data_IF_869986993981
#
_entry.id   IF_869986993981
#
_cell.length_a   1.000
_cell.length_b   1.000
_cell.length_c   1.000
_cell.angle_alpha   90.00
_cell.angle_beta   90.00
_cell.angle_gamma   90.00
#
_symmetry.space_group_name_H-M   'P 1'
#
loop_
_entity.id
_entity.type
_entity.pdbx_description
1 polymer ?
#
# COMPACT_ATOMS: atom_id res chain seq x y z
N UNK A 1 22.01 -1.83 -7.19
CA UNK A 1 21.35 -0.62 -6.90
C UNK A 1 19.76 -1.15 -6.54
N UNK A 2 19.34 -0.35 -6.01
CA UNK A 2 17.83 -0.16 -5.45
C UNK A 2 17.15 0.10 -6.87
N UNK A 3 15.99 -0.65 -7.02
CA UNK A 3 14.80 0.02 -8.27
C UNK A 3 14.75 1.48 -8.05
N UNK A 4 14.71 2.17 -8.92
CA UNK A 4 13.69 3.52 -8.75
C UNK A 4 12.62 3.01 -9.89
N UNK A 5 11.64 3.92 -9.45
CA UNK A 5 10.53 4.01 -10.16
C UNK A 5 10.13 5.10 -10.98
N UNK A 6 10.56 6.27 -10.80
CA UNK A 6 10.18 7.59 -11.07
C UNK A 6 10.80 7.64 -12.69
N UNK A 7 9.34 8.27 -13.38
CA UNK A 7 9.49 7.88 -15.02
C UNK A 7 9.60 9.33 -15.54
N UNK A 8 9.71 10.68 -14.60
CA UNK A 8 10.25 11.88 -14.94
C UNK A 8 11.14 12.74 -13.88
N UNK A 9 10.85 14.08 -14.24
CA UNK A 9 11.26 15.02 -13.11
C UNK A 9 9.96 15.13 -12.23
N UNK A 10 8.85 14.75 -12.21
CA UNK A 10 7.83 15.00 -11.35
C UNK A 10 7.36 14.02 -10.09
N UNK A 11 7.78 12.85 -11.16
CA UNK A 11 7.95 11.54 -9.78
C UNK A 11 8.77 11.62 -8.86
N UNK A 12 9.81 11.93 -9.62
CA UNK A 12 11.61 11.95 -9.05
C UNK A 12 11.04 12.82 -7.62
N UNK A 13 10.56 14.31 -8.25
CA UNK A 13 10.31 15.01 -7.05
C UNK A 13 8.97 15.10 -5.83
N UNK A 14 7.71 14.19 -6.79
CA UNK A 14 7.06 13.80 -5.56
C UNK A 14 7.35 12.40 -4.90
N UNK A 15 8.32 11.96 -5.07
CA UNK A 15 8.83 10.53 -3.93
C UNK A 15 9.88 11.34 -2.96
N UNK A 16 10.98 12.30 -3.84
CA UNK A 16 11.73 13.36 -2.90
C UNK A 16 11.21 13.60 -1.58
N UNK A 17 9.89 14.28 -2.12
CA UNK A 17 8.97 15.10 -0.81
C UNK A 17 8.55 14.28 0.19
N UNK A 18 8.91 13.06 -0.39
CA UNK A 18 8.18 11.98 1.04
C UNK A 18 9.29 10.93 1.58
N UNK A 19 11.01 11.57 1.38
CA UNK A 19 11.93 10.73 1.62
C UNK A 19 12.28 10.87 3.31
N UNK A 20 11.84 11.59 4.23
CA UNK A 20 11.66 11.50 5.12
C UNK A 20 10.70 10.57 6.26
N UNK A 21 9.30 10.45 5.72
CA UNK A 21 8.53 9.36 5.70
C UNK A 21 9.07 7.84 5.11
N UNK A 22 10.03 7.89 3.99
CA UNK A 22 10.12 6.68 3.73
C UNK A 22 11.26 6.33 4.77
N UNK A 23 12.45 7.07 4.86
CA UNK A 23 13.06 6.91 6.09
C UNK A 23 12.50 6.04 7.45
N UNK A 24 11.30 6.64 7.79
CA UNK A 24 10.70 6.43 8.78
C UNK A 24 10.41 5.03 9.09
N UNK A 25 9.58 4.64 7.49
CA UNK A 25 8.72 3.55 7.33
C UNK A 25 10.14 2.59 7.01
N UNK A 26 11.60 2.93 6.59
CA UNK A 26 12.49 1.71 6.43
C UNK A 26 12.79 1.59 7.59
N UNK A 27 12.86 1.97 8.77
CA UNK A 27 13.32 1.70 10.02
C UNK A 27 12.39 1.53 11.37
N UNK A 28 11.33 1.14 11.01
CA UNK A 28 10.07 0.71 11.38
C UNK A 28 11.00 -0.79 11.76
N UNK A 29 10.84 -1.26 13.16
CA UNK A 29 11.18 -2.54 13.61
C UNK A 29 10.39 -3.83 13.28
N UNK A 30 8.75 -3.20 12.89
CA UNK A 30 8.04 -3.97 12.39
C UNK A 30 8.44 -4.91 11.39
N UNK A 31 8.81 -3.90 9.86
CA UNK A 31 9.05 -4.76 9.00
C UNK A 31 11.39 -5.55 9.00
N UNK A 32 11.60 -4.87 9.89
CA UNK A 32 12.89 -6.10 10.76
C UNK A 32 12.91 -6.92 10.97
N UNK A 33 11.79 -6.99 11.70
CA UNK A 33 11.76 -8.29 12.59
C UNK A 33 10.65 -9.25 11.40
N UNK A 34 9.75 -8.88 10.53
CA UNK A 34 9.42 -8.95 9.36
C UNK A 34 10.18 -9.76 8.44
N UNK A 35 11.16 -8.91 7.81
CA UNK A 35 12.35 -9.86 7.09
C UNK A 35 13.07 -10.78 8.11
N UNK A 36 13.41 -11.05 9.16
CA UNK A 36 14.04 -11.71 9.87
C UNK A 36 13.24 -12.78 10.34
N UNK A 37 12.07 -12.94 10.31
CA UNK A 37 11.12 -13.78 10.50
C UNK A 37 10.53 -13.81 12.01
N UNK A 38 11.03 -12.85 12.71
CA UNK A 38 11.01 -13.01 14.34
C UNK A 38 9.95 -12.08 14.80
N UNK A 39 8.79 -11.91 13.48
CA UNK A 39 7.74 -10.86 14.02
C UNK A 39 6.73 -11.24 15.03
N UNK A 40 6.31 -11.17 16.12
CA UNK A 40 5.07 -11.64 16.52
C UNK A 40 3.51 -11.97 15.42
N UNK A 41 3.55 -12.61 15.61
CA UNK A 41 2.30 -13.81 14.66
C UNK A 41 1.10 -13.01 14.86
N UNK A 42 0.74 -12.38 16.02
CA UNK A 42 -0.18 -11.36 16.24
C UNK A 42 -0.15 -9.99 15.58
N UNK A 43 0.81 -9.42 15.71
CA UNK A 43 0.94 -8.38 15.01
C UNK A 43 1.00 -8.44 13.42
N UNK A 44 1.82 -9.92 12.76
CA UNK A 44 1.56 -9.81 11.00
C UNK A 44 -0.15 -10.02 10.42
N UNK A 45 -0.88 -11.15 11.79
CA UNK A 45 -1.92 -11.19 11.04
C UNK A 45 -3.19 -10.13 11.28
N UNK A 46 -2.54 -9.10 12.77
CA UNK A 46 -3.40 -7.92 12.43
C UNK A 46 -3.03 -6.96 11.37
N UNK A 47 -2.10 -7.04 10.94
CA UNK A 47 -1.79 -6.11 9.73
C UNK A 47 -2.49 -6.57 8.51
N UNK A 48 -2.85 -8.03 8.26
CA UNK A 48 -3.21 -8.89 7.36
C UNK A 48 -4.67 -8.37 7.17
N UNK A 49 -5.26 -8.52 8.40
CA UNK A 49 -6.52 -8.82 8.56
C UNK A 49 -7.02 -7.19 8.22
N UNK A 50 -6.26 -5.68 8.96
CA UNK A 50 -6.20 -4.49 8.65
C UNK A 50 -5.86 -4.27 6.81
N UNK A 51 -5.56 -5.15 6.29
CA UNK A 51 -4.98 -4.93 4.82
C UNK A 51 -6.11 -5.41 3.74
N UNK A 52 -6.70 -6.34 4.74
CA UNK A 52 -8.02 -7.05 3.87
C UNK A 52 -8.90 -5.70 3.85
N UNK A 53 -9.02 -5.23 5.17
CA UNK A 53 -10.25 -4.48 4.99
C UNK A 53 -9.44 -2.61 4.25
N UNK A 54 -8.36 -2.11 4.32
CA UNK A 54 -8.03 -1.52 3.18
C UNK A 54 -8.20 -1.65 1.87
N UNK A 55 -7.69 -2.85 1.46
CA UNK A 55 -8.04 -3.09 -0.31
C UNK A 55 -9.24 -3.29 -0.48
N UNK A 56 -10.27 -3.81 0.33
CA UNK A 56 -11.70 -3.45 -0.27
C UNK A 56 -12.14 -1.75 -0.44
N UNK A 57 -11.48 -0.62 0.74
CA UNK A 57 -11.73 0.62 0.41
C UNK A 57 -10.64 1.08 -0.93
N UNK A 58 -9.75 0.80 -0.92
CA UNK A 58 -8.75 1.27 -2.00
C UNK A 58 -9.21 0.60 -3.35
N UNK A 59 -9.89 -0.44 -3.73
CA UNK A 59 -10.33 -1.08 -4.87
C UNK A 59 -11.54 -0.31 -5.39
N UNK A 60 -12.21 0.47 -4.28
CA UNK A 60 -13.26 1.32 -4.47
C UNK A 60 -13.04 2.56 -4.85
N UNK A 61 -11.90 3.03 -4.30
CA UNK A 61 -11.18 4.44 -4.72
C UNK A 61 -10.57 4.33 -6.04
N UNK A 62 -9.93 3.16 -6.19
CA UNK A 62 -9.23 2.94 -7.67
C UNK A 62 -10.38 2.77 -8.75
N UNK A 63 -11.49 1.95 -8.48
CA UNK A 63 -12.86 1.72 -9.29
C UNK A 63 -13.73 3.69 -9.49
N UNK A 64 -13.36 4.51 -8.31
CA UNK A 64 -14.07 6.01 -8.78
C UNK A 64 -12.95 6.98 -9.48
N UNK A 65 -11.63 6.74 -9.37
CA UNK A 65 -10.49 7.09 -10.00
C UNK A 65 -10.82 6.70 -11.77
N UNK A 66 -11.50 5.15 -12.21
CA UNK A 66 -11.72 4.89 -13.02
C UNK A 66 -12.83 5.29 -14.01
N UNK A 67 -13.64 5.99 -13.35
CA UNK A 67 -14.85 6.84 -13.76
C UNK A 67 -14.52 8.09 -13.91
N UNK A 68 -13.47 8.43 -13.33
CA UNK A 68 -13.01 10.07 -13.47
C UNK A 68 -12.26 10.06 -14.44
N UNK A 69 -11.50 8.95 -14.90
CA UNK A 69 -10.00 9.07 -15.92
C UNK A 69 -10.65 9.75 -17.20
N UNK A 70 -9.36 10.69 -17.30
CA UNK A 70 -9.57 11.58 -19.20
C UNK A 70 -9.91 10.75 -20.11
N UNK A 71 -9.42 9.75 -19.95
CA UNK A 71 -9.75 8.53 -21.48
C UNK A 71 -10.02 7.27 -21.09
N UNK A 72 -10.44 6.81 -21.99
CA UNK A 72 -10.24 4.82 -21.36
C UNK A 72 -9.11 4.27 -21.27
N UNK A 73 -8.23 4.41 -21.87
CA UNK A 73 -6.97 3.45 -21.39
C UNK A 73 -6.99 3.91 -19.89
N UNK A 74 -6.55 5.19 -19.36
CA UNK A 74 -6.58 5.15 -18.15
C UNK A 74 -7.64 4.55 -17.10
N UNK A 75 -8.61 4.58 -17.67
CA UNK A 75 -10.11 4.30 -16.84
C UNK A 75 -9.77 2.38 -16.79
N UNK A 76 -9.15 1.84 -17.82
CA UNK A 76 -9.02 0.47 -17.79
C UNK A 76 -7.69 0.20 -16.89
N UNK A 77 -6.82 0.51 -16.80
CA UNK A 77 -5.53 0.45 -15.75
C UNK A 77 -6.47 0.65 -14.39
N UNK A 78 -6.99 1.54 -13.84
CA UNK A 78 -7.74 1.97 -12.71
C UNK A 78 -8.63 0.87 -12.12
N UNK A 79 -9.23 0.42 -12.99
CA UNK A 79 -10.46 -0.67 -13.20
C UNK A 79 -9.84 -2.34 -12.76
N UNK A 80 -8.54 -2.46 -14.08
CA UNK A 80 -7.87 -4.34 -13.86
C UNK A 80 -7.23 -3.94 -12.19
N UNK A 81 -6.33 -2.02 -11.94
CA UNK A 81 -5.70 -2.59 -10.72
C UNK A 81 -6.84 -2.98 -9.14
N UNK A 82 -8.21 -2.42 -9.51
CA UNK A 82 -8.82 -2.11 -8.51
C UNK A 82 -9.51 -3.91 -7.85
N UNK A 83 -9.50 -4.81 -9.51
CA UNK A 83 -9.75 -5.68 -9.54
C UNK A 83 -8.79 -6.82 -9.21
N UNK A 84 -7.33 -6.70 -9.08
CA UNK A 84 -5.99 -6.91 -8.89
C UNK A 84 -5.90 -7.03 -7.42
N UNK A 85 -6.21 -5.86 -6.91
CA UNK A 85 -6.17 -5.71 -5.19
C UNK A 85 -7.01 -6.40 -4.57
N UNK A 86 -8.16 -6.91 -5.08
CA UNK A 86 -9.12 -7.51 -4.48
C UNK A 86 -9.04 -9.23 -5.00
N UNK A 87 -8.71 -9.50 -5.92
CA UNK A 87 -8.18 -10.72 -6.36
C UNK A 87 -6.95 -11.56 -6.06
N UNK A 88 -5.82 -10.79 -6.56
CA UNK A 88 -4.55 -11.72 -6.01
C UNK A 88 -4.46 -11.28 -4.68
N UNK A 89 -4.63 -10.19 -4.08
CA UNK A 89 -4.28 -10.24 -2.59
C UNK A 89 -5.04 -11.28 -1.39
N UNK A 90 -6.12 -10.90 -2.01
CA UNK A 90 -7.35 -11.99 -1.00
C UNK A 90 -6.59 -13.46 -1.06
N UNK A 91 -6.19 -14.15 -1.89
CA UNK A 91 -6.23 -14.97 -2.35
C UNK A 91 -4.66 -15.45 -1.38
N UNK A 92 -3.26 -14.18 -1.28
CA UNK A 92 -2.18 -14.64 -0.64
C UNK A 92 -2.68 -14.44 0.69
N UNK A 93 -3.65 -13.51 1.01
CA UNK A 93 -4.15 -13.44 2.70
C UNK A 93 -4.48 -14.59 3.12
N UNK A 94 -6.02 -15.10 2.29
CA UNK A 94 -6.24 -16.60 2.50
C UNK A 94 -4.95 -17.54 2.65
N UNK A 95 -4.24 -17.55 2.06
CA UNK A 95 -3.07 -18.43 2.27
C UNK A 95 -2.61 -18.18 3.63
N UNK A 96 -1.88 -17.03 3.76
CA UNK A 96 -1.10 -16.63 4.95
C UNK A 96 -1.83 -17.22 5.97
N UNK A 97 -3.38 -16.28 6.61
CA UNK A 97 -3.95 -16.65 7.57
C UNK A 97 -4.27 -18.06 7.93
N UNK A 98 -4.40 -18.84 6.84
CA UNK A 98 -4.66 -20.35 6.74
C UNK A 98 -2.78 -21.18 7.20
N UNK A 99 -1.94 -20.37 7.28
CA UNK A 99 -0.51 -21.13 7.59
C UNK A 99 -0.36 -21.90 9.38
N UNK A 100 -0.59 -22.87 9.54
CA UNK A 100 -0.45 -23.47 10.88
C UNK A 100 0.88 -22.68 11.49
N UNK A 101 1.61 -21.85 11.78
CA UNK A 101 2.38 -21.15 12.32
C UNK A 101 1.46 -19.66 12.51
N UNK A 102 0.37 -19.10 11.98
CA UNK A 102 0.05 -18.02 12.08
C UNK A 102 -1.91 -18.21 12.60
N UNK A 103 -2.04 -19.40 12.05
CA UNK A 103 -3.45 -19.78 12.59
C UNK A 103 -4.08 -19.13 14.03
N UNK A 104 -3.24 -19.93 14.93
CA UNK A 104 -3.60 -19.80 16.15
C UNK A 104 -3.35 -17.94 16.77
N UNK A 105 -3.08 -17.33 16.05
CA UNK A 105 -2.86 -15.86 15.79
C UNK A 105 -4.48 -15.17 14.97
N UNK A 106 -5.23 -15.82 14.32
CA UNK A 106 -6.03 -15.76 13.40
C UNK A 106 -7.16 -15.94 14.02
N UNK A 107 -7.31 -17.06 14.93
CA UNK A 107 -8.44 -17.53 15.46
C UNK A 107 -8.54 -16.33 17.11
N UNK A 108 -7.48 -15.80 17.20
CA UNK A 108 -7.05 -15.04 18.15
C UNK A 108 -8.26 -14.44 18.01
N UNK A 109 -7.68 -13.26 16.99
CA UNK A 109 -7.55 -11.80 16.57
C UNK A 109 -9.16 -11.65 15.94
N UNK A 110 -9.43 -13.00 14.94
CA UNK A 110 -10.77 -12.97 14.23
C UNK A 110 -11.26 -14.22 14.43
N UNK A 111 -11.98 -14.58 15.58
CA UNK A 111 -12.93 -16.15 15.84
C UNK A 111 -13.55 -16.11 15.02
N UNK A 112 -14.68 -14.88 14.06
CA UNK A 112 -15.66 -14.98 13.78
C UNK A 112 -15.57 -14.93 12.33
N UNK A 113 -14.46 -14.73 11.53
CA UNK A 113 -13.74 -14.28 10.38
C UNK A 113 -13.81 -13.00 10.35
N UNK A 114 -14.20 -11.93 11.49
CA UNK A 114 -14.76 -10.83 11.21
C UNK A 114 -13.61 -9.80 11.65
N UNK A 115 -12.95 -9.14 11.14
CA UNK A 115 -12.27 -7.49 11.46
C UNK A 115 -13.22 -6.24 11.51
N UNK A 116 -13.22 -5.63 12.64
CA UNK A 116 -13.14 -4.19 12.74
C UNK A 116 -11.99 -3.88 12.05
N UNK A 117 -12.20 -2.01 11.30
CA UNK A 117 -11.62 -1.54 10.36
C UNK A 117 -10.57 -1.03 12.12
N UNK A 118 -9.73 -0.58 12.14
CA UNK A 118 -8.65 0.14 13.18
C UNK A 118 -9.11 1.78 12.71
N UNK A 119 -8.80 2.46 13.66
CA UNK A 119 -9.11 4.25 13.37
C UNK A 119 -8.07 4.36 12.30
N UNK A 120 -6.74 4.36 12.25
CA UNK A 120 -5.76 4.32 11.07
C UNK A 120 -6.31 3.80 9.44
N UNK A 121 -7.01 2.43 9.71
CA UNK A 121 -7.62 1.93 8.82
C UNK A 121 -8.59 2.81 7.81
N UNK A 122 -9.57 2.55 8.66
CA UNK A 122 -10.72 3.63 8.36
C UNK A 122 -10.18 4.77 7.93
N UNK A 123 -9.17 5.78 8.88
CA UNK A 123 -9.19 6.93 8.52
C UNK A 123 -8.56 6.83 7.39
N UNK A 124 -7.76 5.85 6.90
CA UNK A 124 -6.60 6.11 5.25
C UNK A 124 -7.60 6.00 3.92
N UNK A 125 -8.68 4.44 4.43
CA UNK A 125 -9.51 4.42 3.41
C UNK A 125 -10.39 5.81 3.56
N UNK A 126 -11.03 6.33 4.47
CA UNK A 126 -11.99 7.53 4.08
C UNK A 126 -11.24 8.57 3.59
N UNK A 127 -10.05 8.99 3.86
CA UNK A 127 -8.98 9.78 2.93
C UNK A 127 -8.88 9.47 1.90
N UNK A 128 -8.86 8.31 1.10
CA UNK A 128 -8.60 7.94 -0.26
C UNK A 128 -9.90 8.13 -0.88
N UNK A 129 -10.94 7.83 -0.36
CA UNK A 129 -12.53 7.69 -0.88
C UNK A 129 -12.87 9.14 -1.28
N UNK A 130 -12.46 10.32 0.08
CA UNK A 130 -12.86 11.65 -0.45
C UNK A 130 -12.06 11.94 -1.28
N UNK A 131 -10.96 11.90 -1.26
CA UNK A 131 -10.03 12.59 -2.53
C UNK A 131 -10.28 12.21 -3.81
N UNK A 132 -9.96 10.95 -4.27
CA UNK A 132 -10.57 10.59 -5.54
C UNK A 132 -12.49 11.02 -5.59
N UNK A 133 -12.70 10.88 -4.80
CA UNK A 133 -14.08 11.32 -5.28
C UNK A 133 -14.24 12.87 -5.39
N UNK A 134 -13.88 14.03 -4.43
CA UNK A 134 -13.98 15.60 -4.98
C UNK A 134 -12.68 16.10 -5.37
N UNK A 135 -11.71 15.62 -5.20
CA UNK A 135 -10.45 16.39 -5.88
C UNK A 135 -10.21 16.40 -7.61
N UNK A 136 -9.02 17.19 -8.37
CA UNK A 136 -8.97 16.98 -9.76
C UNK A 136 -8.93 15.31 -10.10
N UNK A 137 -8.71 14.76 -10.73
CA UNK A 137 -8.23 13.81 -11.40
C UNK A 137 -6.73 13.21 -11.03
N UNK A 138 -6.15 14.16 -11.25
CA UNK A 138 -4.43 14.35 -11.24
C UNK A 138 -4.57 14.41 -9.93
N UNK A 139 -4.65 14.50 -8.34
CA UNK A 139 -4.72 14.80 -7.04
C UNK A 139 -5.36 13.31 -6.70
N UNK A 140 -6.59 12.65 -6.71
CA UNK A 140 -6.93 11.45 -7.19
C UNK A 140 -6.04 10.31 -7.33
N UNK A 141 -5.36 9.94 -8.54
CA UNK A 141 -4.50 9.58 -8.80
C UNK A 141 -2.99 9.27 -7.66
N UNK A 142 -2.58 10.82 -7.52
CA UNK A 142 -1.44 11.07 -6.39
C UNK A 142 -1.80 10.45 -4.98
N UNK A 143 -3.12 10.01 -4.50
CA UNK A 143 -3.31 9.99 -3.70
C UNK A 143 -3.00 8.78 -2.82
N UNK A 144 -3.49 7.60 -4.50
CA UNK A 144 -3.47 6.21 -4.76
C UNK A 144 -1.84 5.47 -4.98
N UNK A 145 -0.85 6.32 -5.00
CA UNK A 145 0.52 6.30 -5.79
C UNK A 145 1.04 5.70 -4.29
N UNK A 146 1.14 5.81 -3.48
CA UNK A 146 1.63 5.93 -2.82
C UNK A 146 1.87 4.47 -2.45
N UNK A 147 0.77 3.44 -2.24
CA UNK A 147 0.57 1.96 -1.98
C UNK A 147 1.26 0.96 -2.81
N UNK A 148 1.17 1.51 -4.09
CA UNK A 148 2.16 0.88 -5.18
C UNK A 148 3.76 1.03 -4.99
N UNK A 149 3.92 2.19 -4.86
CA UNK A 149 5.35 2.72 -4.83
C UNK A 149 6.22 2.36 -3.67
N UNK A 150 5.71 2.53 -2.09
CA UNK A 150 5.96 1.90 -1.03
C UNK A 150 6.24 0.77 -0.96
N UNK A 151 4.97 -0.07 -1.22
CA UNK A 151 5.57 -1.74 -1.09
C UNK A 151 6.11 -2.23 -2.16
N UNK A 152 6.55 -1.81 -3.12
CA UNK A 152 7.50 -1.99 -4.20
C UNK A 152 8.89 -2.00 -3.86
N UNK A 153 9.03 -0.55 -3.56
CA UNK A 153 10.36 -0.16 -3.01
C UNK A 153 10.68 -1.08 -1.23
N UNK A 154 9.79 -1.35 -0.56
CA UNK A 154 10.15 -1.70 0.65
C UNK A 154 9.98 -3.49 0.14
N UNK A 155 9.55 -4.34 -0.63
CA UNK A 155 9.79 -5.51 -1.37
C UNK A 155 10.96 -5.66 -1.17
N UNK A 156 11.57 -4.79 -2.45
CA UNK A 156 13.29 -4.41 -2.70
C UNK A 156 14.14 -4.83 -1.89
N UNK A 157 13.88 -3.83 -0.71
CA UNK A 157 14.59 -3.86 0.46
C UNK A 157 14.51 -4.73 1.79
N UNK A 158 13.36 -5.66 1.77
CA UNK A 158 12.96 -6.86 2.65
C UNK A 158 13.69 -7.94 2.33
N UNK A 159 13.89 -8.31 1.03
CA UNK A 159 14.08 -9.51 0.43
C UNK A 159 15.81 -9.30 0.82
N UNK A 160 16.33 -7.79 0.34
CA UNK A 160 17.72 -7.96 0.35
C UNK A 160 18.13 -8.10 1.76
N UNK A 161 17.03 -7.84 2.71
CA UNK A 161 17.64 -7.90 4.31
C UNK A 161 17.63 -9.67 4.90
N UNK A 162 16.42 -9.56 4.49
CA UNK A 162 16.14 -11.07 4.97
C UNK A 162 17.05 -12.15 4.44
N UNK A 163 17.93 -12.33 3.51
CA UNK A 163 19.06 -13.15 3.10
C UNK A 163 18.40 -14.56 2.71
N UNK A 164 17.89 -14.82 3.68
CA UNK A 164 17.36 -16.72 3.51
C UNK A 164 15.77 -16.65 4.08
N UNK A 165 14.75 -16.85 3.08
CA UNK A 165 13.49 -16.72 3.74
C UNK A 165 13.11 -18.11 3.64
N UNK A 166 14.17 -19.30 3.73
CA UNK A 166 13.05 -21.03 3.01
C UNK A 166 11.87 -21.27 5.03
N UNK A 167 13.06 -20.78 5.97
CA UNK A 167 11.87 -20.81 7.30
C UNK A 167 11.50 -19.37 7.80
N UNK A 168 11.39 -18.71 6.64
CA UNK A 168 10.78 -17.20 7.27
C UNK A 168 9.22 -17.41 7.48
N UNK A 169 7.82 -17.29 8.41
CA UNK A 169 6.21 -17.76 8.26
C UNK A 169 6.22 -16.59 7.64
N UNK A 170 6.92 -15.30 6.83
CA UNK A 170 6.28 -14.17 6.35
C UNK A 170 6.37 -14.04 5.08
N UNK A 171 7.15 -15.03 4.79
CA UNK A 171 8.55 -15.15 2.94
C UNK A 171 7.38 -14.92 1.97
N UNK A 172 5.84 -15.33 1.98
CA UNK A 172 5.17 -15.26 0.60
C UNK A 172 4.87 -13.78 0.60
N UNK A 173 4.27 -13.47 1.41
CA UNK A 173 4.27 -11.67 1.35
C UNK A 173 5.15 -10.60 0.99
N UNK A 174 7.17 -10.98 1.59
CA UNK A 174 8.10 -10.17 1.35
C UNK A 174 8.11 -10.34 -0.26
N UNK A 175 8.14 -11.97 -0.79
CA UNK A 175 8.04 -12.09 -1.87
C UNK A 175 7.25 -11.26 -3.11
N UNK A 176 5.81 -11.60 -2.80
CA UNK A 176 5.05 -10.71 -3.65
C UNK A 176 5.31 -9.61 -3.66
N UNK A 177 6.03 -8.39 -3.31
CA UNK A 177 5.67 -7.32 -3.62
C UNK A 177 7.22 -6.92 -4.11
N UNK A 178 7.96 -8.56 -4.51
CA UNK A 178 9.97 -8.21 -5.11
C UNK A 178 9.38 -8.85 -6.54
N UNK A 179 7.80 -9.06 -6.91
CA UNK A 179 7.51 -9.32 -8.06
C UNK A 179 8.01 -9.04 -9.62
N UNK A 180 8.06 -9.22 -10.53
CA UNK A 180 8.17 -8.48 -11.75
C UNK A 180 6.45 -8.08 -12.21
N UNK A 181 6.15 -8.61 -11.81
CA UNK A 181 4.46 -8.43 -12.37
C UNK A 181 4.05 -6.97 -11.32
N UNK A 182 4.03 -7.05 -10.08
CA UNK A 182 4.21 -5.66 -8.81
C UNK A 182 5.06 -4.85 -9.57
N UNK A 183 6.36 -4.75 -9.95
CA UNK A 183 7.09 -3.96 -10.87
C UNK A 183 6.72 -2.82 -11.57
N UNK A 184 5.82 -4.11 -12.70
CA UNK A 184 5.47 -3.46 -14.10
C UNK A 184 3.68 -2.48 -13.66
N UNK A 185 3.15 -3.14 -12.50
CA UNK A 185 1.85 -2.08 -12.58
C UNK A 185 1.98 -0.85 -11.63
N UNK A 186 3.30 -0.89 -10.91
CA UNK A 186 3.92 0.32 -10.37
C UNK A 186 4.16 1.37 -11.32
N UNK A 187 5.24 0.60 -12.53
CA UNK A 187 5.77 1.48 -13.97
C UNK A 187 4.81 2.14 -14.43
N UNK A 188 3.85 1.69 -14.61
CA UNK A 188 2.70 2.19 -15.03
C UNK A 188 1.89 3.38 -14.38
N UNK A 189 1.37 3.20 -12.89
CA UNK A 189 0.95 4.10 -11.98
C UNK A 189 1.63 5.25 -12.08
N UNK A 190 3.01 5.10 -11.95
CA UNK A 190 3.95 6.48 -11.91
C UNK A 190 4.09 7.08 -13.32
N UNK A 191 4.14 6.41 -14.06
CA UNK A 191 4.06 6.63 -15.63
C UNK A 191 2.57 8.10 -15.90
N UNK A 192 1.41 6.91 -15.26
CA UNK A 192 0.35 7.92 -15.67
C UNK A 192 0.60 9.14 -14.55
N UNK A 193 0.97 9.03 -13.37
CA UNK A 193 0.79 10.34 -12.31
C UNK A 193 2.10 11.03 -13.30
N UNK A 194 2.73 10.88 -13.91
CA UNK A 194 4.35 11.77 -14.25
C UNK A 194 3.85 12.29 -15.76
N UNK A 195 2.56 12.02 -16.69
CA UNK A 195 1.78 12.45 -17.24
C UNK A 195 0.91 13.42 -17.15
N UNK A 196 0.28 13.06 -15.95
CA UNK A 196 -0.80 13.91 -15.27
C UNK A 196 -0.30 15.27 -14.69
N UNK A 197 1.06 14.90 -13.90
CA UNK A 197 1.89 15.93 -13.36
C UNK A 197 2.06 17.01 -14.50
N UNK A 198 3.17 16.67 -15.62
CA UNK A 198 3.78 17.16 -16.71
C UNK A 198 2.20 18.46 -17.79
N UNK A 199 1.22 18.12 -17.61
CA UNK A 199 -0.17 18.03 -18.73
C UNK A 199 -0.76 19.36 -17.03
N UNK A 200 -0.49 19.43 -15.90
CA UNK A 200 -1.52 20.22 -15.31
C UNK A 200 -0.60 21.95 -14.89
N UNK A 201 -1.27 22.33 -13.90
CA UNK A 201 -0.88 23.44 -13.44
C UNK A 201 0.33 23.42 -12.43
N UNK A 202 0.88 24.61 -11.58
CA UNK A 202 1.61 24.53 -10.80
C UNK A 202 0.70 24.30 -9.27
N UNK A 203 -0.17 24.32 -9.84
CA UNK A 203 -1.07 25.24 -8.23
C UNK A 203 -2.09 23.47 -7.96
N UNK A 204 -1.69 22.99 -9.12
CA UNK A 204 -2.48 21.52 -9.33
C UNK A 204 -1.36 20.65 -9.00
N UNK A 205 -0.21 20.68 -9.22
CA UNK A 205 1.32 19.78 -8.85
C UNK A 205 1.16 19.81 -7.13
N UNK A 206 1.20 21.26 -6.68
CA UNK A 206 1.27 21.54 -5.38
C UNK A 206 0.17 20.36 -4.20
N UNK A 207 -0.92 20.78 -4.68
CA UNK A 207 -1.86 19.53 -4.25
C UNK A 207 -1.74 18.06 -4.15
N UNK A 208 -1.04 17.75 -5.93
CA UNK A 208 -1.00 16.15 -5.72
C UNK A 208 0.63 15.65 -4.49
N UNK A 209 1.28 16.95 -4.68
CA UNK A 209 2.32 16.69 -3.44
C UNK A 209 1.94 16.51 -2.10
N UNK A 210 0.65 17.22 -2.08
CA UNK A 210 0.37 17.58 -0.66
C UNK A 210 -0.34 16.12 -0.51
N UNK A 211 -1.15 15.70 -1.26
CA UNK A 211 -1.71 14.36 -1.67
C UNK A 211 -0.90 12.80 -1.42
N UNK A 212 -0.13 12.79 -1.74
CA UNK A 212 0.85 12.53 -1.89
C UNK A 212 1.83 12.23 -0.26
N UNK A 213 2.10 13.30 -0.11
CA UNK A 213 2.52 13.30 1.25
C UNK A 213 1.29 12.56 2.61
N UNK A 214 0.29 13.08 2.33
CA UNK A 214 -0.73 12.74 3.55
C UNK A 214 -0.79 10.99 3.03
N UNK A 215 -0.87 10.79 2.17
CA UNK A 215 -1.18 9.18 1.82
C UNK A 215 0.15 8.60 2.31
N UNK A 216 1.51 9.04 1.78
CA UNK A 216 2.70 8.22 2.54
C UNK A 216 2.17 8.38 4.27
N UNK A 217 1.98 9.27 4.98
CA UNK A 217 2.22 9.43 6.73
C UNK A 217 1.23 8.11 7.16
N UNK A 218 -0.07 7.91 5.99
CA UNK A 218 -1.31 6.90 5.95
C UNK A 218 -0.40 5.52 6.29
N UNK A 219 0.47 5.09 5.25
CA UNK A 219 0.93 4.23 4.60
C UNK A 219 1.75 4.22 6.08
N UNK A 220 2.84 5.22 6.81
CA UNK A 220 3.81 4.73 7.59
C UNK A 220 2.84 4.57 8.96
N UNK A 221 1.90 5.21 9.21
CA UNK A 221 1.01 4.19 10.65
C UNK A 221 0.12 3.77 10.36
N UNK A 222 0.10 2.99 9.28
CA UNK A 222 -0.86 1.73 8.86
C UNK A 222 0.57 0.59 9.22
N UNK A 223 1.93 0.81 8.73
CA UNK A 223 2.54 -0.34 9.28
C UNK A 223 3.38 -0.41 10.92
N UNK A 224 3.12 1.12 11.28
CA UNK A 224 3.42 1.31 12.83
C UNK A 224 2.65 1.35 13.96
N UNK A 225 1.22 0.97 13.45
CA UNK A 225 0.59 0.54 14.42
C UNK A 225 -0.04 -0.82 14.27
N UNK A 226 -0.23 -1.56 13.37
CA UNK A 226 0.16 -3.17 13.26
C UNK A 226 0.62 -3.78 14.70
N UNK A 227 1.61 -3.62 15.22
CA UNK A 227 2.00 -4.42 16.40
C UNK A 227 0.68 -3.37 17.89
N UNK A 228 0.36 -2.47 17.57
CA UNK A 228 -0.14 -1.60 18.40
C UNK A 228 -1.67 -2.08 18.97
N UNK A 229 -2.39 -3.03 18.23
CA UNK A 229 -3.40 -3.47 18.02
C UNK A 229 -4.38 -2.34 17.91
N UNK A 230 -4.86 -0.92 17.18
CA UNK A 230 -5.43 0.20 17.91
C UNK A 230 -6.90 -0.30 17.50
N UNK A 231 -7.72 -0.28 18.76
CA UNK A 231 -9.06 -0.32 18.14
C UNK A 231 -10.25 0.72 18.87
N UNK A 232 -10.90 1.10 18.89
CA UNK A 232 -11.84 2.11 19.31
C UNK A 232 -12.52 2.20 20.92
N UNK A 233 -11.45 1.76 21.69
CA UNK A 233 -11.50 2.08 23.60
C UNK A 233 -11.72 3.20 23.38
N UNK A 234 -11.99 3.65 24.53
CA UNK A 234 -12.68 5.26 24.97
C UNK A 234 -12.06 4.89 26.55
#
# INVERSE_FOLDING_TARGET
MTRTYDQGPHSRAVWESAAATIREIEGLEFLDQLASGDLDPRAFVQYILQDSLYLEGYAKAMSLLAAKAPDPEQGRFWNRSAADAVAVEQGMHADLLADERLAPATAELAPNGQAQPSPTTLGYVSYLIATVATEPYEVGITAVLPCFWVYAHMGKKLVARAGDLTDNPYAPWVQAYDSAEFDASVDEAVALFERCAEGTTEAVRARMTEAFGQAMLYELHFWATAARFQDWSV
#
